data_IF_089387757692
#
_entry.id   IF_089387757692
#
_cell.length_a   1.000
_cell.length_b   1.000
_cell.length_c   1.000
_cell.angle_alpha   90.00
_cell.angle_beta   90.00
_cell.angle_gamma   90.00
#
_symmetry.space_group_name_H-M   'P 1'
#
loop_
_entity.id
_entity.type
_entity.pdbx_description
1 polymer ?
#
# COMPACT_ATOMS: atom_id res chain seq x y z
N UNK A 1 -5.61 -5.18 -24.48
CA UNK A 1 -6.36 -5.40 -22.82
C UNK A 1 -6.35 -7.01 -22.06
N UNK A 2 -6.60 -8.02 -22.67
CA UNK A 2 -7.38 -9.41 -22.65
C UNK A 2 -5.98 -9.87 -22.34
N UNK A 3 -4.61 -10.25 -22.91
CA UNK A 3 -2.94 -10.26 -22.37
C UNK A 3 -2.46 -9.97 -21.38
N UNK A 4 -3.47 -8.53 -20.51
CA UNK A 4 -2.20 -8.16 -19.46
C UNK A 4 -2.96 -8.36 -18.69
N UNK A 5 -4.68 -8.14 -18.65
CA UNK A 5 -5.73 -8.84 -17.68
C UNK A 5 -4.96 -10.54 -17.25
N UNK A 6 -5.00 -10.79 -18.26
CA UNK A 6 -4.11 -12.32 -18.08
C UNK A 6 -2.91 -12.37 -17.46
N UNK A 7 -1.55 -11.68 -18.11
CA UNK A 7 -0.74 -11.51 -16.98
C UNK A 7 -0.98 -10.99 -15.59
N UNK A 8 -1.34 -9.91 -15.62
CA UNK A 8 -2.01 -9.74 -14.22
C UNK A 8 -2.50 -10.62 -13.27
N UNK A 9 -3.47 -11.65 -14.04
CA UNK A 9 -3.89 -12.73 -13.03
C UNK A 9 -3.30 -14.02 -12.68
N UNK A 10 -1.96 -14.19 -13.59
CA UNK A 10 -0.84 -15.35 -13.60
C UNK A 10 0.12 -14.23 -12.31
N UNK A 11 0.50 -12.74 -12.61
CA UNK A 11 1.19 -12.52 -11.41
C UNK A 11 0.14 -12.58 -9.98
N UNK A 12 -1.22 -12.35 -9.93
CA UNK A 12 -1.74 -12.72 -8.67
C UNK A 12 -1.41 -13.91 -7.80
N UNK A 13 -1.46 -14.97 -9.09
CA UNK A 13 -1.34 -16.69 -8.45
C UNK A 13 0.08 -16.78 -8.43
N UNK A 14 1.06 -16.52 -9.09
CA UNK A 14 2.85 -17.01 -8.69
C UNK A 14 3.04 -16.09 -7.50
N UNK A 15 2.54 -15.25 -6.73
CA UNK A 15 2.59 -14.66 -4.93
C UNK A 15 1.84 -15.86 -4.55
N UNK A 16 0.86 -16.27 -4.60
CA UNK A 16 -0.02 -17.36 -3.89
C UNK A 16 0.73 -18.09 -3.33
N UNK A 17 0.83 -18.71 -2.21
CA UNK A 17 1.61 -20.14 -1.70
C UNK A 17 1.28 -21.30 -2.38
N UNK A 18 0.24 -21.75 -2.69
CA UNK A 18 -0.24 -22.73 -3.32
C UNK A 18 -0.66 -23.03 -4.92
N UNK A 19 -0.23 -21.57 -5.16
CA UNK A 19 -0.47 -20.84 -6.50
C UNK A 19 -2.01 -20.89 -6.75
N UNK A 20 -2.71 -20.91 -5.93
CA UNK A 20 -4.50 -21.42 -6.21
C UNK A 20 -5.19 -20.46 -5.08
N UNK A 21 -6.10 -19.54 -5.80
CA UNK A 21 -6.98 -18.77 -5.20
C UNK A 21 -8.17 -18.74 -5.22
N UNK A 22 -9.58 -18.85 -4.72
CA UNK A 22 -10.59 -18.75 -4.69
C UNK A 22 -10.99 -18.39 -5.43
N UNK A 23 -11.65 -18.42 -6.09
CA UNK A 23 -12.80 -17.55 -7.20
C UNK A 23 -13.36 -16.17 -6.74
N UNK A 24 -14.29 -16.62 -5.35
CA UNK A 24 -14.57 -15.40 -4.87
C UNK A 24 -14.16 -14.59 -4.12
N UNK A 25 -12.61 -14.11 -3.97
CA UNK A 25 -12.00 -13.85 -3.05
C UNK A 25 -11.44 -13.19 -4.63
N UNK A 26 -11.23 -13.59 -5.85
CA UNK A 26 -10.65 -13.02 -6.81
C UNK A 26 -11.90 -11.71 -7.11
N UNK A 27 -12.86 -12.05 -7.42
CA UNK A 27 -14.67 -11.35 -7.48
C UNK A 27 -14.60 -9.99 -6.48
N UNK A 28 -13.54 -10.10 -5.53
CA UNK A 28 -13.97 -9.24 -4.43
C UNK A 28 -12.95 -8.10 -5.07
N UNK A 29 -11.91 -8.38 -5.58
CA UNK A 29 -10.67 -7.60 -6.52
C UNK A 29 -11.45 -7.24 -8.11
N UNK A 30 -12.29 -7.23 -8.35
CA UNK A 30 -12.40 -8.03 -9.91
C UNK A 30 -12.41 -6.03 -10.31
N UNK A 31 -12.88 -5.33 -10.00
CA UNK A 31 -12.99 -3.54 -10.17
C UNK A 31 -12.08 -3.39 -9.95
N UNK A 32 -11.16 -3.28 -8.55
CA UNK A 32 -9.47 -3.18 -8.35
C UNK A 32 -9.07 -3.59 -9.47
N UNK A 33 -8.50 -4.94 -10.33
CA UNK A 33 -7.99 -5.37 -10.84
C UNK A 33 -8.54 -4.79 -12.62
N UNK A 34 -9.92 -4.17 -12.58
CA UNK A 34 -10.34 -4.01 -14.02
C UNK A 34 -10.37 -5.50 -14.93
N UNK A 35 -11.07 -6.46 -14.58
CA UNK A 35 -11.84 -7.67 -14.64
C UNK A 35 -13.00 -7.52 -15.75
N UNK A 36 -13.19 -8.50 -16.20
CA UNK A 36 -14.97 -8.55 -16.66
C UNK A 36 -15.52 -9.06 -15.76
N UNK A 37 -17.11 -8.93 -15.74
CA UNK A 37 -18.02 -9.56 -14.95
C UNK A 37 -17.92 -11.13 -14.75
N UNK A 38 -17.98 -11.94 -16.01
CA UNK A 38 -17.49 -12.87 -16.20
C UNK A 38 -16.29 -13.34 -16.70
N UNK A 39 -15.37 -13.15 -15.95
CA UNK A 39 -13.52 -13.45 -15.84
C UNK A 39 -13.76 -15.35 -16.08
N UNK A 40 -14.27 -15.66 -15.50
CA UNK A 40 -14.72 -16.99 -15.36
C UNK A 40 -14.83 -17.76 -16.63
N UNK A 41 -15.77 -17.11 -17.54
CA UNK A 41 -15.78 -17.49 -18.71
C UNK A 41 -15.24 -17.33 -19.73
N UNK A 42 -14.74 -15.91 -19.74
CA UNK A 42 -13.54 -15.24 -20.29
C UNK A 42 -12.33 -15.59 -20.69
N UNK A 43 -11.92 -15.90 -19.57
CA UNK A 43 -10.46 -15.80 -19.02
C UNK A 43 -10.34 -17.10 -18.53
N UNK A 44 -10.40 -17.54 -17.88
CA UNK A 44 -9.82 -19.44 -17.47
C UNK A 44 -10.87 -20.11 -18.25
N UNK A 45 -11.69 -20.08 -19.02
CA UNK A 45 -11.89 -20.98 -20.07
C UNK A 45 -10.98 -20.65 -21.26
N UNK A 46 -10.95 -19.59 -22.16
CA UNK A 46 -10.10 -19.00 -23.13
C UNK A 46 -8.53 -19.13 -22.94
N UNK A 47 -8.47 -19.58 -21.95
CA UNK A 47 -6.45 -19.92 -21.57
C UNK A 47 -6.35 -20.78 -20.53
N UNK A 48 -7.03 -22.38 -20.99
CA UNK A 48 -6.54 -23.13 -20.10
C UNK A 48 -5.48 -23.66 -20.11
N UNK A 49 -4.40 -23.31 -20.63
CA UNK A 49 -2.81 -23.06 -20.48
C UNK A 49 -2.17 -22.78 -19.65
N UNK A 50 -2.64 -21.51 -18.94
CA UNK A 50 -2.16 -20.48 -17.54
C UNK A 50 -3.14 -20.86 -16.52
N UNK A 51 -5.08 -21.28 -16.41
CA UNK A 51 -5.24 -21.63 -15.72
C UNK A 51 -6.17 -22.37 -15.39
N UNK A 52 -6.21 -23.31 -14.41
CA UNK A 52 -7.17 -24.44 -13.97
C UNK A 52 -8.23 -24.52 -13.07
N UNK A 53 -9.60 -24.54 -13.30
CA UNK A 53 -10.56 -24.34 -12.21
C UNK A 53 -10.38 -25.84 -11.43
N UNK A 54 -10.31 -25.55 -10.25
CA UNK A 54 -10.00 -26.81 -9.11
C UNK A 54 -11.25 -26.57 -8.37
N UNK A 55 -12.04 -27.66 -7.53
CA UNK A 55 -12.60 -27.77 -6.60
C UNK A 55 -12.18 -27.90 -5.12
N UNK A 56 -12.30 -27.10 -3.92
CA UNK A 56 -11.75 -26.90 -3.20
C UNK A 56 -13.10 -27.44 -1.68
N UNK A 57 -13.05 -27.40 -0.93
CA UNK A 57 -13.36 -27.73 -0.08
C UNK A 57 -14.67 -25.89 0.95
N UNK A 58 -13.64 -25.22 0.16
CA UNK A 58 -14.09 -23.69 0.74
C UNK A 58 -15.03 -23.28 -0.74
N UNK A 59 -15.03 -23.76 -1.86
CA UNK A 59 -15.42 -24.00 -3.40
C UNK A 59 -14.37 -23.31 -4.37
N UNK A 60 -14.51 -23.05 -5.49
CA UNK A 60 -14.01 -23.07 -6.97
C UNK A 60 -13.01 -22.12 -6.79
N UNK A 61 -11.47 -22.64 -7.32
CA UNK A 61 -10.12 -22.15 -6.65
C UNK A 61 -9.97 -22.26 -8.29
N UNK A 62 -9.20 -21.07 -8.55
CA UNK A 62 -8.38 -20.55 -9.76
C UNK A 62 -6.77 -21.26 -9.34
N UNK A 63 -6.46 -22.25 -10.13
CA UNK A 63 -4.99 -22.60 -10.11
C UNK A 63 -4.29 -22.13 -10.75
N UNK A 64 -2.75 -22.01 -11.09
CA UNK A 64 -2.02 -22.12 -12.01
C UNK A 64 -1.26 -22.16 -12.48
N UNK A 65 -1.54 -23.41 -14.00
CA UNK A 65 -0.91 -24.29 -14.58
C UNK A 65 0.59 -24.35 -14.77
N UNK A 66 0.96 -23.27 -15.48
CA UNK A 66 2.18 -22.68 -15.70
C UNK A 66 2.52 -21.79 -15.09
N UNK A 67 3.94 -21.85 -14.45
CA UNK A 67 4.61 -20.73 -13.95
C UNK A 67 5.99 -19.72 -14.92
N UNK A 68 5.71 -18.75 -14.99
CA UNK A 68 6.16 -18.01 -16.22
C UNK A 68 7.62 -17.37 -15.25
N UNK A 69 8.78 -17.26 -15.67
CA UNK A 69 10.00 -16.58 -14.95
C UNK A 69 10.19 -15.53 -15.47
N UNK A 70 9.40 -14.98 -16.65
CA UNK A 70 9.76 -13.80 -17.18
C UNK A 70 8.88 -12.65 -16.69
N UNK A 71 7.78 -13.43 -16.00
CA UNK A 71 6.68 -12.42 -14.94
C UNK A 71 7.34 -12.65 -13.81
N UNK A 72 8.04 -12.69 -13.36
CA UNK A 72 8.16 -13.43 -11.99
C UNK A 72 9.56 -11.94 -11.44
N UNK A 73 9.06 -11.05 -12.06
CA UNK A 73 10.02 -9.68 -11.87
C UNK A 73 8.76 -8.52 -10.70
N UNK A 74 9.03 -8.24 -10.26
CA UNK A 74 8.25 -7.64 -9.89
C UNK A 74 8.28 -5.83 -9.83
N UNK A 75 7.41 -5.18 -9.83
CA UNK A 75 7.35 -3.93 -10.16
C UNK A 75 8.49 -3.10 -9.29
N UNK A 76 8.62 -3.47 -7.91
CA UNK A 76 9.45 -2.72 -7.14
C UNK A 76 10.80 -3.07 -7.64
N UNK A 77 11.01 -4.57 -7.81
CA UNK A 77 12.89 -4.28 -9.16
C UNK A 77 12.40 -3.39 -10.42
N UNK A 78 12.06 -3.82 -10.92
CA UNK A 78 11.56 -3.08 -12.76
C UNK A 78 12.26 -1.12 -11.88
N UNK A 79 11.18 -0.95 -10.75
CA UNK A 79 11.17 0.30 -10.62
C UNK A 79 12.70 0.93 -10.05
N UNK A 80 13.19 -0.21 -9.44
CA UNK A 80 14.41 0.41 -9.15
C UNK A 80 15.74 0.43 -10.13
N UNK A 81 15.46 -0.57 -10.92
CA UNK A 81 16.76 -0.69 -11.97
C UNK A 81 16.52 1.18 -13.19
N UNK A 82 14.94 0.88 -13.34
CA UNK A 82 14.67 2.35 -14.36
C UNK A 82 15.13 3.83 -13.28
N UNK A 83 15.62 3.35 -11.88
CA UNK A 83 15.49 4.48 -10.86
C UNK A 83 17.25 4.65 -11.18
N UNK A 84 17.44 3.25 -11.02
CA UNK A 84 18.95 3.24 -11.43
C UNK A 84 19.72 3.75 -12.40
N UNK A 85 18.97 3.76 -13.66
CA UNK A 85 19.05 3.27 -14.83
C UNK A 85 18.99 5.39 -14.85
N UNK A 86 18.19 6.10 -14.95
CA UNK A 86 18.43 7.48 -14.79
C UNK A 86 19.27 7.88 -13.78
N UNK A 87 19.65 7.54 -12.97
CA UNK A 87 20.55 8.28 -11.52
C UNK A 87 21.79 8.00 -12.83
N UNK A 88 22.07 6.62 -13.55
CA UNK A 88 23.31 6.68 -13.69
C UNK A 88 23.21 7.71 -14.98
N UNK A 89 22.45 8.13 -15.83
CA UNK A 89 22.16 9.35 -16.63
C UNK A 89 22.34 10.46 -16.20
N UNK A 90 22.20 10.66 -15.02
CA UNK A 90 22.17 12.16 -14.30
C UNK A 90 23.62 12.24 -13.62
N UNK A 91 24.67 10.89 -13.39
CA UNK A 91 25.34 10.48 -12.94
C UNK A 91 26.89 11.16 -14.21
N UNK A 92 26.57 11.64 -14.72
CA UNK A 92 27.45 12.26 -15.79
C UNK A 92 28.46 13.19 -14.66
N UNK A 93 28.52 12.68 -13.56
CA UNK A 93 29.49 13.53 -12.61
C UNK A 93 31.02 12.33 -12.48
N UNK A 94 32.66 13.96 -11.99
CA UNK A 94 33.47 13.36 -12.39
C UNK A 94 33.95 12.33 -11.11
N UNK A 95 33.16 12.24 -9.98
CA UNK A 95 33.42 11.29 -8.99
C UNK A 95 32.19 10.56 -8.75
N UNK A 96 32.16 9.20 -8.66
CA UNK A 96 31.43 7.81 -8.38
C UNK A 96 31.59 7.44 -7.32
N UNK A 97 30.77 8.70 -6.41
CA UNK A 97 30.53 8.79 -4.63
C UNK A 97 29.26 8.37 -4.47
N UNK A 98 28.92 7.20 -3.62
CA UNK A 98 27.92 6.28 -3.52
C UNK A 98 27.19 7.69 -2.41
N UNK A 99 25.94 7.97 -2.78
CA UNK A 99 25.77 9.01 -1.36
C UNK A 99 25.60 8.41 -0.40
N UNK A 100 26.63 9.11 0.58
CA UNK A 100 26.63 8.42 2.04
C UNK A 100 25.06 8.85 3.02
N UNK A 101 24.69 9.32 2.75
CA UNK A 101 23.05 8.96 2.90
C UNK A 101 22.05 8.92 2.10
N UNK A 102 21.14 7.65 2.81
CA UNK A 102 20.34 7.12 1.77
C UNK A 102 19.41 8.03 2.56
N UNK A 103 18.97 9.17 1.54
CA UNK A 103 17.73 10.28 2.43
C UNK A 103 16.27 9.54 2.09
N UNK A 104 15.82 8.97 2.93
CA UNK A 104 14.04 8.21 3.26
C UNK A 104 13.58 9.97 2.23
N UNK A 105 12.55 9.80 0.77
CA UNK A 105 11.78 10.71 0.23
C UNK A 105 10.65 10.68 0.76
N UNK A 106 10.54 11.30 2.16
CA UNK A 106 9.17 11.41 2.83
C UNK A 106 8.31 12.40 1.94
N UNK A 107 6.85 12.42 2.23
CA UNK A 107 6.25 13.51 1.74
C UNK A 107 6.52 15.10 2.49
N UNK A 108 6.06 16.14 1.39
CA UNK A 108 6.21 17.34 1.79
C UNK A 108 4.56 17.15 3.32
N UNK A 109 5.71 17.70 4.47
CA UNK A 109 5.28 17.95 5.70
C UNK A 109 4.37 16.47 6.11
N UNK A 110 5.16 15.69 5.96
CA UNK A 110 5.54 14.08 7.07
C UNK A 110 6.47 14.32 7.58
N UNK A 111 6.72 14.69 9.13
CA UNK A 111 7.46 14.84 9.52
C UNK A 111 7.18 13.60 10.68
N UNK A 112 8.47 12.49 10.28
CA UNK A 112 8.86 11.34 11.53
C UNK A 112 9.58 11.63 12.57
N UNK A 113 9.41 11.08 13.40
CA UNK A 113 10.38 10.94 14.89
C UNK A 113 11.41 9.95 14.15
N UNK A 114 12.59 10.86 15.25
CA UNK A 114 14.03 10.54 14.76
C UNK A 114 13.76 8.65 14.60
N UNK A 115 13.44 8.08 15.82
CA UNK A 115 13.35 6.44 16.02
C UNK A 115 12.34 5.98 14.84
N UNK A 116 11.25 6.49 14.61
CA UNK A 116 10.82 6.10 12.93
C UNK A 116 11.26 6.09 11.82
N UNK A 117 11.94 7.12 11.73
CA UNK A 117 13.21 7.28 10.72
C UNK A 117 14.04 6.66 10.42
N UNK A 118 14.52 6.05 11.65
CA UNK A 118 15.70 5.10 12.07
C UNK A 118 15.41 3.38 11.26
N UNK A 119 14.27 3.29 11.50
CA UNK A 119 13.18 2.09 11.65
C UNK A 119 12.69 1.54 10.21
N UNK A 120 12.62 2.74 9.29
CA UNK A 120 12.36 2.90 7.96
C UNK A 120 13.64 2.45 7.12
N UNK A 121 14.75 3.60 7.23
CA UNK A 121 16.39 3.17 6.95
C UNK A 121 16.60 1.67 7.35
N UNK A 122 17.04 0.98 8.50
CA UNK A 122 17.05 -0.06 8.73
C UNK A 122 16.19 -0.97 7.57
N UNK A 123 15.40 -0.80 7.36
CA UNK A 123 13.93 -1.39 6.76
C UNK A 123 14.23 -1.59 5.40
N UNK A 124 14.89 -0.42 4.60
CA UNK A 124 15.75 -0.38 4.09
C UNK A 124 16.64 -0.86 3.50
N UNK A 125 17.76 -0.97 4.54
CA UNK A 125 19.17 -1.77 4.32
C UNK A 125 18.94 -3.21 4.56
N UNK A 126 18.19 -3.97 4.61
CA UNK A 126 17.15 -5.09 4.25
C UNK A 126 17.30 -5.72 2.90
N UNK A 127 17.66 -6.86 2.28
CA UNK A 127 17.82 -7.22 1.51
C UNK A 127 16.25 -7.55 0.74
N UNK A 128 15.81 -7.18 -0.45
CA UNK A 128 14.95 -7.30 -0.92
C UNK A 128 14.43 -8.50 -1.25
N UNK A 129 13.56 -8.97 -0.75
CA UNK A 129 12.88 -10.41 -0.98
C UNK A 129 11.93 -10.46 -2.18
N UNK A 130 11.98 -11.19 -3.18
CA UNK A 130 10.93 -11.25 -4.31
C UNK A 130 9.82 -11.39 -4.39
N UNK A 131 8.57 -10.83 -4.26
CA UNK A 131 7.42 -11.97 -4.23
C UNK A 131 7.24 -13.07 -4.43
N UNK A 132 7.78 -12.87 -5.63
CA UNK A 132 7.61 -14.62 -6.48
C UNK A 132 8.71 -15.62 -5.87
N UNK A 133 9.38 -15.39 -4.87
CA UNK A 133 10.30 -16.28 -4.05
C UNK A 133 9.87 -17.00 -3.22
N UNK A 134 10.04 -18.49 -2.83
CA UNK A 134 9.40 -19.16 -1.91
C UNK A 134 9.76 -18.66 -0.57
N UNK A 135 8.35 -18.30 -0.06
CA UNK A 135 8.62 -17.97 1.12
C UNK A 135 8.01 -18.63 2.38
N UNK A 136 7.76 -19.56 2.21
CA UNK A 136 7.48 -21.25 3.30
C UNK A 136 8.34 -21.15 4.51
N UNK A 137 9.68 -20.47 4.19
CA UNK A 137 10.57 -20.90 5.38
C UNK A 137 10.67 -19.59 6.12
N UNK A 138 9.76 -18.47 5.94
CA UNK A 138 9.92 -17.41 6.75
C UNK A 138 8.68 -17.83 7.77
N UNK A 139 9.89 -17.27 9.36
CA UNK A 139 9.32 -17.51 10.58
C UNK A 139 7.97 -16.10 10.32
N UNK A 140 6.72 -16.58 11.27
CA UNK A 140 6.32 -15.48 11.83
C UNK A 140 6.69 -14.67 12.46
N UNK A 141 6.24 -13.24 12.20
CA UNK A 141 6.99 -12.33 13.34
C UNK A 141 8.32 -11.49 12.80
N UNK A 142 8.77 -12.18 11.89
CA UNK A 142 10.42 -11.65 11.56
C UNK A 142 10.16 -10.34 10.71
N UNK A 143 11.03 -9.57 10.86
CA UNK A 143 11.17 -8.84 10.00
C UNK A 143 11.40 -9.14 8.75
N UNK A 144 11.72 -10.10 8.21
CA UNK A 144 12.13 -10.84 6.98
C UNK A 144 10.75 -11.09 6.04
N UNK A 145 9.62 -11.66 7.25
CA UNK A 145 8.44 -11.90 6.79
C UNK A 145 7.33 -10.40 6.45
N UNK A 146 7.75 -9.51 7.61
CA UNK A 146 7.19 -8.40 7.18
C UNK A 146 7.90 -7.40 5.68
N UNK A 147 9.28 -7.99 5.38
CA UNK A 147 9.80 -7.01 4.12
C UNK A 147 8.66 -7.82 2.59
N UNK A 148 9.11 -8.93 3.14
CA UNK A 148 7.94 -9.78 2.16
C UNK A 148 6.43 -9.53 1.42
N UNK A 149 6.25 -9.59 3.23
CA UNK A 149 4.55 -9.26 2.96
C UNK A 149 4.27 -7.11 2.40
N UNK A 150 5.06 -6.79 2.92
CA UNK A 150 5.31 -5.34 2.05
C UNK A 150 5.58 -5.55 0.08
N UNK A 151 6.53 -6.33 -0.32
CA UNK A 151 6.34 -5.94 -1.18
C UNK A 151 5.31 -7.15 -1.94
N UNK A 152 4.91 -8.27 -1.39
CA UNK A 152 3.84 -8.40 -2.15
C UNK A 152 2.51 -7.59 -2.40
N UNK A 153 2.04 -6.78 -1.09
CA UNK A 153 1.11 -5.73 -1.23
C UNK A 153 1.56 -4.71 -2.62
N UNK A 154 2.95 -4.39 -2.20
CA UNK A 154 3.07 -3.51 -3.23
C UNK A 154 2.75 -3.79 -4.89
N UNK A 155 3.62 -5.31 -5.29
CA UNK A 155 3.08 -5.73 -6.63
C UNK A 155 1.60 -5.97 -6.39
N UNK A 156 0.72 -5.95 -5.20
CA UNK A 156 -0.38 -6.52 -5.65
C UNK A 156 -1.27 -5.16 -6.04
N UNK A 157 -1.05 -3.81 -4.87
CA UNK A 157 -1.35 -2.54 -5.46
C UNK A 157 -0.97 -2.30 -7.29
N UNK A 158 0.07 -3.15 -7.51
CA UNK A 158 0.77 -2.58 -9.01
C UNK A 158 0.05 -3.07 -9.88
N UNK A 159 -0.18 -3.71 -9.59
CA UNK A 159 -1.35 -4.56 -10.04
C UNK A 159 -2.91 -4.09 -10.50
N UNK A 160 -3.58 -3.08 -9.47
CA UNK A 160 -4.56 -2.48 -10.02
C UNK A 160 -4.67 -1.27 -10.36
N UNK A 161 -5.54 -0.96 -10.69
CA UNK A 161 -5.67 0.22 -11.77
C UNK A 161 -5.54 1.75 -11.40
N UNK A 162 -6.14 1.68 -10.13
CA UNK A 162 -6.10 2.93 -9.25
C UNK A 162 -4.71 2.75 -8.33
N UNK A 163 -3.99 2.00 -8.50
CA UNK A 163 -2.58 1.64 -7.17
C UNK A 163 -3.38 1.49 -6.31
N UNK A 164 -4.29 1.37 -5.64
CA UNK A 164 -5.05 1.48 -4.61
C UNK A 164 -5.90 0.28 -4.06
N UNK A 165 -6.35 -0.22 -3.16
CA UNK A 165 -7.53 -1.03 -2.62
C UNK A 165 -7.54 -0.63 -1.06
N UNK A 166 -8.66 -1.71 -0.73
CA UNK A 166 -9.39 -1.35 0.35
C UNK A 166 -8.57 -2.73 1.25
N UNK A 167 -8.13 -2.14 2.64
CA UNK A 167 -7.14 -2.49 3.68
C UNK A 167 -7.84 -4.26 3.91
N UNK A 168 -9.49 -4.40 3.67
CA UNK A 168 -10.22 -5.76 4.02
C UNK A 168 -10.26 -6.77 2.74
N UNK A 169 -9.70 -6.03 1.54
CA UNK A 169 -9.54 -6.67 0.35
C UNK A 169 -8.24 -7.53 0.69
N UNK A 170 -7.48 -6.67 1.43
CA UNK A 170 -5.84 -7.74 1.70
C UNK A 170 -5.81 -8.35 2.68
N UNK A 171 -6.90 -8.22 3.69
CA UNK A 171 -7.13 -8.96 5.03
C UNK A 171 -7.52 -10.36 4.55
N UNK A 172 -8.57 -10.71 3.03
CA UNK A 172 -9.49 -11.70 2.74
C UNK A 172 -8.55 -12.63 1.97
N UNK A 173 -6.59 -11.94 1.90
CA UNK A 173 -5.96 -13.13 1.13
C UNK A 173 -4.85 -13.16 2.15
N UNK A 174 -5.55 -13.21 3.59
CA UNK A 174 -4.42 -13.65 4.83
C UNK A 174 -3.62 -15.16 4.23
N UNK A 175 -4.44 -15.95 4.07
CA UNK A 175 -3.91 -17.17 3.95
C UNK A 175 -3.27 -17.69 2.67
N UNK A 176 -3.35 -16.96 1.69
CA UNK A 176 -2.80 -17.11 0.29
C UNK A 176 -1.50 -16.48 0.61
N UNK A 177 -1.18 -15.56 1.13
CA UNK A 177 0.05 -14.76 1.23
C UNK A 177 1.09 -14.69 2.66
N UNK A 178 -0.10 -15.51 3.42
CA UNK A 178 0.57 -15.42 4.74
C UNK A 178 1.00 -14.20 5.71
N UNK A 179 -0.30 -13.34 5.38
CA UNK A 179 -0.04 -11.84 5.73
C UNK A 179 -0.31 -12.07 7.50
N UNK A 180 0.13 -10.86 8.08
CA UNK A 180 0.39 -11.19 9.42
C UNK A 180 -1.27 -10.57 9.94
N UNK A 181 -1.59 -10.94 11.00
CA UNK A 181 -3.20 -10.73 11.89
C UNK A 181 -3.31 -8.85 11.69
N UNK A 182 -2.12 -7.98 11.63
CA UNK A 182 -2.07 -6.72 12.14
C UNK A 182 -1.60 -6.25 10.79
N UNK A 183 -1.82 -6.85 9.54
CA UNK A 183 -1.97 -5.98 8.46
C UNK A 183 -2.15 -4.50 8.47
N UNK A 184 -2.82 -4.09 9.41
CA UNK A 184 -3.16 -2.32 9.10
C UNK A 184 -2.27 -1.57 9.40
N UNK A 185 -1.75 -2.20 11.40
CA UNK A 185 -0.53 -1.92 11.98
C UNK A 185 0.85 -1.77 10.85
N UNK A 186 0.69 -2.96 10.21
CA UNK A 186 2.00 -3.03 9.27
C UNK A 186 2.57 -1.86 7.78
N UNK A 187 1.09 -1.72 7.46
CA UNK A 187 1.18 -0.66 6.37
C UNK A 187 0.98 0.59 6.73
N UNK A 188 0.65 1.18 8.04
CA UNK A 188 0.66 2.53 8.62
C UNK A 188 2.71 2.47 9.32
N UNK A 189 3.06 1.77 9.71
CA UNK A 189 4.49 1.64 10.16
C UNK A 189 5.44 1.98 8.70
N UNK A 190 4.85 1.78 7.45
CA UNK A 190 5.70 2.21 6.36
C UNK A 190 5.46 2.84 5.39
N UNK A 191 5.27 4.64 6.34
CA UNK A 191 4.41 5.66 5.24
C UNK A 191 4.92 5.91 4.26
N UNK A 192 6.60 5.50 4.29
CA UNK A 192 7.15 5.53 2.54
C UNK A 192 6.89 4.74 1.31
N UNK A 193 6.54 3.99 1.73
CA UNK A 193 5.71 2.74 0.41
C UNK A 193 4.22 3.47 0.75
N UNK A 194 3.24 3.02 1.51
CA UNK A 194 1.74 3.03 1.38
C UNK A 194 1.54 3.94 2.32
N UNK A 195 0.01 4.75 1.80
CA UNK A 195 -0.50 5.44 2.38
C UNK A 195 -1.53 4.62 2.98
N UNK A 196 -2.54 5.10 3.79
CA UNK A 196 -3.53 4.68 4.24
C UNK A 196 -4.56 5.79 4.55
N UNK A 197 -5.48 5.89 3.87
CA UNK A 197 -6.45 6.92 4.15
C UNK A 197 -7.80 6.70 4.77
N UNK A 198 -8.61 6.72 5.73
CA UNK A 198 -9.68 6.27 6.48
C UNK A 198 -10.60 6.95 5.34
N UNK A 199 -11.47 6.34 4.86
CA UNK A 199 -12.51 7.05 4.19
C UNK A 199 -13.83 6.56 4.26
N UNK A 200 -14.51 7.56 5.41
CA UNK A 200 -15.72 6.54 6.17
C UNK A 200 -15.37 5.67 7.14
N UNK A 201 -15.81 4.47 7.27
CA UNK A 201 -15.70 3.12 7.91
C UNK A 201 -14.55 2.15 7.36
N UNK A 202 -13.54 2.33 6.19
CA UNK A 202 -13.49 1.93 5.26
C UNK A 202 -12.05 1.89 5.04
N UNK A 203 -10.72 1.47 5.14
CA UNK A 203 -9.64 1.86 5.13
C UNK A 203 -9.02 1.70 3.70
N UNK A 204 -8.53 2.53 3.36
CA UNK A 204 -8.09 2.29 1.84
C UNK A 204 -6.30 2.36 1.75
N UNK A 205 -5.75 1.99 1.22
CA UNK A 205 -4.43 1.60 1.01
C UNK A 205 -3.79 2.24 -0.57
N UNK A 206 -3.05 3.00 -0.73
CA UNK A 206 -2.70 4.01 -2.01
C UNK A 206 -0.72 3.49 -1.87
N UNK A 207 -0.41 2.91 -3.05
CA UNK A 207 1.07 3.25 -3.38
C UNK A 207 1.76 4.43 -3.59
N UNK A 208 2.35 4.74 -2.64
CA UNK A 208 2.94 6.45 -2.68
C UNK A 208 4.04 6.36 -3.71
N UNK A 209 4.46 5.51 -4.70
CA UNK A 209 5.31 6.05 -5.32
C UNK A 209 4.61 5.89 -7.02
N UNK A 210 3.55 5.23 -6.97
CA UNK A 210 2.97 5.87 -7.87
C UNK A 210 1.70 7.12 -8.17
N UNK A 211 1.96 8.01 -7.16
CA UNK A 211 1.07 9.63 -6.93
C UNK A 211 2.06 10.60 -6.87
N UNK A 212 1.61 11.78 -7.53
CA UNK A 212 2.51 12.81 -7.41
C UNK A 212 1.48 13.84 -7.19
N UNK A 213 0.93 15.09 -6.43
CA UNK A 213 0.42 15.70 -6.21
C UNK A 213 -1.19 15.23 -6.58
N UNK A 214 -1.56 14.07 -5.59
CA UNK A 214 -2.65 13.58 -5.67
C UNK A 214 -2.91 13.11 -7.44
N UNK A 215 -1.99 12.94 -8.07
CA UNK A 215 -2.43 12.50 -9.48
C UNK A 215 -1.18 11.45 -9.94
N UNK A 216 -2.23 10.02 -10.46
CA UNK A 216 -1.26 8.85 -10.89
C UNK A 216 -0.14 9.08 -12.08
N UNK A 217 0.69 8.56 -11.57
CA UNK A 217 1.74 8.97 -12.60
C UNK A 217 1.53 8.17 -13.82
N UNK A 218 1.31 6.48 -13.90
CA UNK A 218 0.50 5.87 -15.28
C UNK A 218 -0.38 5.66 -14.89
N UNK A 219 -1.55 5.89 -15.58
CA UNK A 219 -3.17 5.84 -15.94
C UNK A 219 -3.86 4.71 -16.63
N UNK A 220 -4.09 3.75 -16.64
CA UNK A 220 -4.37 2.69 -17.38
C UNK A 220 -5.62 3.16 -18.38
N UNK A 221 -5.50 2.47 -19.67
CA UNK A 221 -6.20 3.37 -20.44
C UNK A 221 -7.98 2.88 -20.52
N UNK A 222 -8.24 1.81 -19.01
CA UNK A 222 -9.60 1.86 -18.95
C UNK A 222 -9.78 2.63 -17.29
N UNK A 223 -8.78 2.93 -17.17
CA UNK A 223 -9.20 4.27 -15.84
C UNK A 223 -9.19 5.84 -16.47
N UNK A 224 -8.55 5.70 -17.88
CA UNK A 224 -8.80 7.33 -18.62
C UNK A 224 -10.39 7.43 -19.32
N UNK A 225 -10.35 6.24 -19.84
CA UNK A 225 -11.64 6.15 -20.33
C UNK A 225 -13.07 6.55 -18.91
N UNK A 226 -12.37 5.80 -18.23
CA UNK A 226 -13.69 6.04 -16.80
C UNK A 226 -13.70 7.65 -15.94
N UNK A 227 -12.87 8.28 -16.31
CA UNK A 227 -12.63 9.77 -16.35
C UNK A 227 -13.71 10.47 -16.99
N UNK A 228 -13.34 10.38 -18.58
CA UNK A 228 -13.77 10.55 -19.63
C UNK A 228 -15.47 10.49 -19.61
N UNK A 229 -16.00 8.83 -19.11
CA UNK A 229 -17.45 8.81 -18.89
C UNK A 229 -17.40 9.76 -17.44
N UNK A 230 -16.96 9.56 -16.69
CA UNK A 230 -17.52 10.42 -15.29
C UNK A 230 -17.48 12.33 -15.75
N UNK A 231 -16.70 12.38 -16.72
CA UNK A 231 -16.80 14.02 -17.42
C UNK A 231 -18.21 14.06 -17.69
N UNK A 232 -18.67 13.36 -18.73
CA UNK A 232 -19.38 13.29 -20.06
C UNK A 232 -20.81 13.52 -18.62
N UNK A 233 -20.93 12.86 -17.89
CA UNK A 233 -21.79 12.80 -16.91
C UNK A 233 -21.71 13.78 -15.49
N UNK A 234 -21.02 14.41 -15.17
CA UNK A 234 -20.62 15.45 -14.47
C UNK A 234 -21.42 16.47 -15.07
N UNK A 235 -22.59 16.58 -14.65
CA UNK A 235 -23.95 17.83 -14.68
C UNK A 235 -23.25 18.70 -13.62
N UNK A 236 -23.02 19.94 -13.95
CA UNK A 236 -22.69 21.04 -12.91
C UNK A 236 -23.93 21.18 -12.24
N UNK A 237 -24.10 20.48 -11.33
CA UNK A 237 -24.94 21.36 -10.37
C UNK A 237 -24.65 22.88 -10.38
N UNK A 238 -25.88 23.76 -11.15
CA UNK A 238 -25.89 25.24 -10.78
C UNK A 238 -26.21 25.73 -9.46
N UNK A 239 -25.20 26.28 -8.64
CA UNK A 239 -25.82 27.02 -7.89
C UNK A 239 -26.96 27.36 -8.14
N UNK A 240 -28.16 27.26 -7.16
CA UNK A 240 -28.99 27.50 -7.28
C UNK A 240 -29.38 29.42 -7.01
N UNK A 241 -28.79 29.97 -8.49
CA UNK A 241 -29.25 31.57 -8.17
C UNK A 241 -30.11 32.24 -7.70
N UNK A 242 -30.67 32.05 -6.73
CA UNK A 242 -31.98 32.39 -6.35
C UNK A 242 -31.70 33.53 -5.74
N UNK A 243 -31.65 34.93 -6.47
CA UNK A 243 -31.53 36.30 -5.79
C UNK A 243 -32.19 36.08 -4.63
N UNK A 244 -31.51 36.69 -3.46
CA UNK A 244 -32.82 37.02 -2.18
C UNK A 244 -33.39 38.26 -2.48
N UNK A 245 -35.01 37.69 -2.62
CA UNK A 245 -35.52 38.90 -2.38
C UNK A 245 -35.93 39.56 -1.09
N UNK A 246 -35.49 40.15 -0.86
CA UNK A 246 -35.92 41.53 0.58
C UNK A 246 -37.35 41.79 0.46
N UNK A 247 -37.91 41.45 1.43
CA UNK A 247 -39.79 41.65 1.18
C UNK A 247 -40.17 40.73 2.31
N UNK A 248 -40.58 41.19 3.85
CA UNK A 248 -41.72 41.46 4.48
C UNK A 248 -42.63 40.34 5.08
N UNK A 249 -42.98 39.83 6.12
CA UNK A 249 -43.60 39.10 6.35
C UNK A 249 -45.48 38.16 6.16
N UNK A 250 -45.25 36.96 6.38
CA UNK A 250 -46.66 36.88 6.34
C UNK A 250 -47.15 35.41 5.23
N UNK A 251 -47.84 34.51 6.25
CA UNK A 251 -48.68 33.01 5.99
C UNK A 251 -48.59 32.06 5.99
N UNK A 252 -48.51 31.20 6.52
CA UNK A 252 -48.87 29.63 7.00
C UNK A 252 -49.63 29.01 5.60
N UNK A 253 -49.17 27.98 5.27
CA UNK A 253 -49.82 26.34 4.88
C UNK A 253 -49.03 25.66 4.47
N UNK A 254 -49.00 24.50 5.33
CA UNK A 254 -48.99 22.95 4.67
C UNK A 254 -48.70 22.24 3.25
N UNK A 255 -47.36 21.52 3.40
CA UNK A 255 -47.44 20.48 2.48
C UNK A 255 -46.48 19.60 2.16
N UNK A 256 -45.81 18.39 2.64
CA UNK A 256 -45.91 17.42 2.03
C UNK A 256 -44.54 17.02 1.31
N UNK A 257 -43.37 16.51 1.43
CA UNK A 257 -42.58 16.07 0.48
C UNK A 257 -41.35 15.23 1.38
N UNK A 258 -41.54 13.80 0.93
CA UNK A 258 -40.39 12.41 1.40
C UNK A 258 -39.38 13.13 1.43
N UNK A 259 -38.64 12.91 2.56
CA UNK A 259 -37.77 12.19 2.89
C UNK A 259 -36.63 10.98 2.14
N UNK A 260 -36.41 11.61 1.18
CA UNK A 260 -35.18 10.62 0.39
C UNK A 260 -33.89 10.55 0.75
N UNK A 261 -33.40 9.49 1.87
CA UNK A 261 -32.13 9.41 1.86
C UNK A 261 -31.11 8.60 1.11
N UNK A 262 -30.84 10.04 0.31
CA UNK A 262 -29.63 10.11 -0.02
C UNK A 262 -28.63 10.02 0.40
N UNK A 263 -27.46 9.31 0.17
CA UNK A 263 -26.29 8.88 1.36
C UNK A 263 -25.35 9.53 -0.28
N UNK A 264 -24.45 9.83 0.35
CA UNK A 264 -22.74 9.85 -0.68
C UNK A 264 -22.43 10.89 -0.85
N UNK A 265 -21.35 11.41 -0.90
CA UNK A 265 -20.37 12.08 -1.70
C UNK A 265 -20.01 13.78 -1.91
N UNK A 266 -19.90 14.15 -0.67
CA UNK A 266 -19.07 15.84 -0.88
C UNK A 266 -17.47 15.20 -0.82
N UNK A 267 -17.00 15.04 -1.79
CA UNK A 267 -15.26 15.36 -2.18
C UNK A 267 -15.35 17.08 -1.99
N UNK A 268 -15.52 17.76 -1.58
CA UNK A 268 -15.87 19.33 -1.90
C UNK A 268 -13.89 19.49 -1.73
N UNK A 269 -13.66 20.03 -3.21
CA UNK A 269 -12.22 20.59 -3.77
C UNK A 269 -11.93 21.35 -2.60
N UNK A 270 -10.44 21.59 -1.89
CA UNK A 270 -9.58 22.05 -1.67
C UNK A 270 -8.37 22.67 -2.28
N UNK A 271 -8.23 23.16 -3.01
CA UNK A 271 -7.46 23.97 -4.18
C UNK A 271 -7.48 25.71 -3.43
N UNK A 272 -6.53 26.16 -2.81
CA UNK A 272 -6.31 27.92 -2.54
C UNK A 272 -7.28 28.47 -1.50
N UNK A 273 -6.34 28.56 -0.41
CA UNK A 273 -6.22 29.77 -0.38
C UNK A 273 -5.25 30.26 0.84
N UNK A 274 -4.25 30.76 0.85
CA UNK A 274 -2.97 31.10 0.92
C UNK A 274 -2.65 31.83 2.43
N UNK A 275 -2.69 31.65 3.33
CA UNK A 275 -2.62 32.97 4.50
C UNK A 275 -1.40 32.83 5.43
N UNK A 276 -0.29 33.46 5.55
CA UNK A 276 0.70 33.34 6.04
C UNK A 276 1.03 34.15 6.90
N UNK A 277 0.55 33.83 8.23
CA UNK A 277 1.13 34.55 9.77
C UNK A 277 1.36 33.80 10.41
N UNK A 278 3.02 34.85 10.42
CA UNK A 278 4.08 34.35 11.19
C UNK A 278 3.95 34.30 12.55
N UNK A 279 3.95 33.41 14.11
CA UNK A 279 4.60 33.97 15.04
C UNK A 279 5.24 32.71 15.66
N UNK A 280 6.92 33.60 15.44
CA UNK A 280 7.59 33.38 16.06
C UNK A 280 7.20 33.04 17.96
N UNK A 281 7.87 32.27 17.97
CA UNK A 281 7.97 31.98 20.03
C UNK A 281 8.66 30.75 20.12
N UNK A 282 10.12 31.24 20.17
CA UNK A 282 11.45 30.45 21.08
C UNK A 282 11.23 29.99 22.09
N UNK A 283 10.91 28.78 22.90
CA UNK A 283 11.30 28.68 24.08
C UNK A 283 12.22 27.77 24.33
N UNK A 284 13.03 27.65 24.22
CA UNK A 284 14.77 26.69 24.37
C UNK A 284 14.34 26.08 26.03
N UNK A 285 13.84 24.56 25.78
CA UNK A 285 14.34 24.30 27.38
C UNK A 285 15.40 22.96 26.94
N UNK A 286 16.71 22.57 27.62
CA UNK A 286 17.35 21.82 27.96
C UNK A 286 17.08 21.62 28.86
N UNK A 287 16.87 20.27 29.01
CA UNK A 287 16.87 19.34 30.37
C UNK A 287 17.90 18.03 30.19
N UNK A 288 18.92 18.04 30.55
CA UNK A 288 19.83 16.90 30.31
C UNK A 288 19.16 15.48 31.09
N UNK A 289 18.98 14.15 30.56
CA UNK A 289 19.00 13.10 31.33
C UNK A 289 19.67 11.99 30.49
N UNK A 290 21.11 12.10 31.33
CA UNK A 290 22.36 11.56 31.42
C UNK A 290 21.58 10.14 31.29
N UNK A 291 22.84 9.21 30.52
CA UNK A 291 23.07 7.97 30.17
C UNK A 291 23.42 7.25 31.18
N UNK A 292 23.15 6.47 32.06
CA UNK A 292 23.61 5.40 33.14
C UNK A 292 23.66 4.13 32.57
N UNK A 293 25.09 3.86 31.73
CA UNK A 293 25.53 2.39 31.33
C UNK A 293 26.85 2.12 31.94
N UNK A 294 26.17 1.20 33.16
CA UNK A 294 27.25 0.35 34.19
C UNK A 294 27.44 -0.94 33.13
N UNK A 295 28.80 -1.48 32.34
CA UNK A 295 29.21 -2.41 31.76
C UNK A 295 30.67 -2.27 33.16
N UNK A 296 30.49 -3.63 34.15
CA UNK A 296 31.66 -3.75 34.15
C UNK A 296 32.12 -5.45 34.14
N UNK A 297 32.92 -5.52 33.07
CA UNK A 297 33.57 -7.11 33.05
C UNK A 297 34.82 -6.98 33.92
N UNK A 298 35.41 -8.09 33.97
CA UNK A 298 36.28 -9.05 34.29
C UNK A 298 37.31 -8.85 35.25
N UNK A 299 37.51 -10.02 36.34
CA UNK A 299 38.38 -10.55 36.71
C UNK A 299 37.73 -12.21 37.27
N UNK A 300 38.87 -13.09 36.27
CA UNK A 300 38.64 -14.35 36.73
C UNK A 300 39.99 -14.99 36.80
N UNK A 301 40.58 -15.85 37.21
CA UNK A 301 40.47 -16.44 39.16
C UNK A 301 42.47 -17.06 38.81
N UNK A 302 43.04 -17.17 39.81
CA UNK A 302 42.76 -19.03 40.11
C UNK A 302 43.20 -19.95 41.30
N UNK A 303 42.35 -21.11 41.79
CA UNK A 303 43.04 -22.23 42.23
C UNK A 303 43.23 -21.58 44.32
N UNK A 304 42.82 -22.51 45.08
CA UNK A 304 43.63 -23.74 45.87
C UNK A 304 42.40 -24.06 46.58
N UNK A 305 41.95 -25.56 46.29
CA UNK A 305 42.18 -26.62 47.77
C UNK A 305 41.47 -26.77 48.67
N UNK A 306 41.14 -28.24 48.82
CA UNK A 306 40.94 -28.47 50.33
C UNK A 306 39.33 -27.96 51.09
N UNK A 307 38.62 -28.70 51.02
CA UNK A 307 38.60 -30.06 51.48
C UNK A 307 38.43 -30.16 53.50
N UNK A 308 36.59 -30.59 53.53
CA UNK A 308 36.62 -30.98 54.92
C UNK A 308 35.08 -31.29 54.42
N UNK A 309 34.50 -32.62 55.48
CA UNK A 309 33.53 -32.72 55.39
C UNK A 309 32.60 -32.38 57.06
N UNK A 310 31.47 -32.95 56.79
CA UNK A 310 30.57 -33.05 58.14
C UNK A 310 30.19 -31.86 58.99
N UNK A 311 28.76 -31.49 59.30
CA UNK A 311 27.84 -32.88 59.83
C UNK A 311 26.52 -32.36 58.93
#
# INVERSE_FOLDING_TARGET
MEQALVAKLRKLLMMSLEKRILLEKIAHLKADLGLPTDFRDTICERYPQYFRVVRTDRGPALELTHWDTELAVSAAEVAEEENRAREAEERNLIIDRPPKFRRVKLPRGLNLSKGEMRRINMFKEMPYISPYSDFSELRSGSAEKEKHACAVIHEMLSLTLEKRTLVDHLTHFREEFRFSQQLRGMLIRHPDMFYVSLKGDRDSVFLREAYRDSQLLEKDKLLVLKEKLRALVAVPRFPNRFPSRTGEEGGSKDGNGEEDEGDDSVVDGLGSEFDDEDEDEDEDDDEDGEDDWSDEDDEMPPDLMTGIALV
#
